data_IF_129774446335
#
_entry.id   IF_129774446335
#
_cell.length_a   1.000
_cell.length_b   1.000
_cell.length_c   1.000
_cell.angle_alpha   90.00
_cell.angle_beta   90.00
_cell.angle_gamma   90.00
#
_symmetry.space_group_name_H-M   'P 1'
#
loop_
_entity.id
_entity.type
_entity.pdbx_description
1 polymer ?
#
# COMPACT_ATOMS: atom_id res chain seq x y z
N UNK A 1 -37.24 -24.23 -23.36
CA UNK A 1 -38.21 -23.41 -22.91
C UNK A 1 -38.06 -21.77 -22.59
N UNK A 2 -39.29 -21.36 -23.25
CA UNK A 2 -38.81 -20.35 -24.19
C UNK A 2 -39.19 -18.88 -22.69
N UNK A 3 -38.44 -18.29 -22.38
CA UNK A 3 -39.18 -17.11 -21.60
C UNK A 3 -39.75 -16.26 -22.01
N UNK A 4 -41.17 -16.49 -21.60
CA UNK A 4 -41.95 -15.19 -21.78
C UNK A 4 -41.99 -13.85 -22.07
N UNK A 5 -40.81 -13.39 -21.19
CA UNK A 5 -40.54 -11.79 -21.33
C UNK A 5 -39.08 -11.84 -22.37
N UNK A 6 -38.51 -12.78 -23.34
CA UNK A 6 -37.58 -12.31 -24.51
C UNK A 6 -38.19 -11.93 -25.79
N UNK A 7 -39.59 -11.36 -25.64
CA UNK A 7 -40.26 -10.37 -26.34
C UNK A 7 -40.12 -9.22 -25.93
N UNK A 8 -40.15 -9.03 -24.70
CA UNK A 8 -39.88 -7.91 -24.11
C UNK A 8 -39.01 -7.11 -24.06
N UNK A 9 -37.51 -8.25 -24.60
CA UNK A 9 -36.11 -7.56 -24.01
C UNK A 9 -35.94 -6.51 -25.13
N UNK A 10 -35.95 -6.51 -26.58
CA UNK A 10 -36.01 -5.43 -27.22
C UNK A 10 -36.77 -4.21 -26.91
N UNK A 11 -37.93 -3.90 -26.53
CA UNK A 11 -38.92 -3.03 -25.94
C UNK A 11 -38.18 -2.21 -25.21
N UNK A 12 -37.36 -3.12 -23.73
CA UNK A 12 -36.74 -2.52 -22.59
C UNK A 12 -35.50 -1.78 -22.63
N UNK A 13 -34.67 -2.47 -24.09
CA UNK A 13 -33.74 -1.34 -24.69
C UNK A 13 -33.93 -0.41 -25.01
N UNK A 14 -34.69 -0.33 -26.11
CA UNK A 14 -35.15 1.00 -26.32
C UNK A 14 -36.54 1.77 -25.94
N UNK A 15 -36.86 1.69 -24.53
CA UNK A 15 -37.37 2.34 -23.40
C UNK A 15 -38.96 2.53 -23.96
N UNK A 16 -39.20 1.53 -25.32
CA UNK A 16 -40.51 1.32 -25.30
C UNK A 16 -41.57 1.33 -24.12
N UNK A 17 -40.93 0.87 -22.95
CA UNK A 17 -42.15 0.09 -22.20
C UNK A 17 -42.18 1.25 -20.87
N UNK A 18 -43.49 1.02 -20.48
CA UNK A 18 -44.10 1.51 -19.28
C UNK A 18 -43.20 1.76 -17.64
N UNK A 19 -42.96 2.63 -16.65
CA UNK A 19 -42.13 2.71 -16.16
C UNK A 19 -42.14 0.97 -14.72
N UNK A 20 -43.74 0.70 -15.04
CA UNK A 20 -44.12 -0.47 -13.93
C UNK A 20 -43.40 -1.98 -14.98
N UNK A 21 -43.46 -1.63 -16.22
CA UNK A 21 -43.05 -2.88 -16.75
C UNK A 21 -41.75 -3.10 -17.13
N UNK A 22 -41.02 -2.15 -16.75
CA UNK A 22 -39.91 -1.78 -16.53
C UNK A 22 -38.98 -2.47 -15.66
N UNK A 23 -39.75 -2.09 -14.46
CA UNK A 23 -39.79 -2.70 -12.96
C UNK A 23 -39.73 -4.04 -12.90
N UNK A 24 -40.71 -4.84 -13.86
CA UNK A 24 -41.20 -6.16 -13.49
C UNK A 24 -40.09 -6.61 -14.51
N UNK A 25 -39.50 -6.54 -15.72
CA UNK A 25 -38.64 -6.84 -16.56
C UNK A 25 -37.33 -7.22 -15.76
N UNK A 26 -37.22 -5.79 -15.14
CA UNK A 26 -35.29 -5.88 -14.39
C UNK A 26 -36.09 -6.83 -13.21
N UNK A 27 -36.79 -6.87 -12.11
CA UNK A 27 -36.79 -8.14 -11.58
C UNK A 27 -36.25 -9.73 -11.81
N UNK A 28 -37.26 -9.89 -13.00
CA UNK A 28 -37.21 -11.28 -13.76
C UNK A 28 -35.92 -11.55 -14.55
N UNK A 29 -35.39 -10.05 -15.30
CA UNK A 29 -33.64 -10.43 -15.11
C UNK A 29 -33.00 -10.60 -14.34
N UNK A 30 -32.86 -10.43 -13.43
CA UNK A 30 -32.23 -10.55 -12.01
C UNK A 30 -32.39 -11.98 -12.02
N UNK A 31 -33.41 -12.72 -11.49
CA UNK A 31 -33.83 -14.40 -11.52
C UNK A 31 -33.18 -14.75 -12.79
N UNK A 32 -33.59 -14.49 -14.08
CA UNK A 32 -33.69 -15.70 -15.53
C UNK A 32 -32.46 -15.49 -15.77
N UNK A 33 -31.56 -16.83 -15.87
CA UNK A 33 -30.47 -16.71 -16.67
C UNK A 33 -31.09 -17.10 -18.24
N UNK A 34 -31.64 -17.31 -18.91
CA UNK A 34 -31.92 -17.37 -20.12
C UNK A 34 -32.24 -15.85 -20.75
N UNK A 35 -33.44 -15.18 -19.90
CA UNK A 35 -33.52 -13.81 -20.15
C UNK A 35 -32.16 -12.60 -19.87
N UNK A 36 -31.17 -13.35 -18.94
CA UNK A 36 -30.09 -12.23 -18.73
C UNK A 36 -29.37 -12.96 -20.04
N UNK A 37 -28.75 -13.54 -20.34
CA UNK A 37 -28.35 -14.28 -21.70
C UNK A 37 -28.48 -13.54 -22.96
N UNK A 38 -29.83 -13.68 -23.08
CA UNK A 38 -30.24 -12.61 -24.46
C UNK A 38 -30.48 -11.76 -24.20
N UNK A 39 -30.73 -10.73 -23.27
CA UNK A 39 -30.06 -9.37 -23.15
C UNK A 39 -28.52 -9.24 -23.18
N UNK A 40 -27.51 -10.59 -22.76
CA UNK A 40 -26.78 -10.18 -23.46
C UNK A 40 -26.06 -9.96 -24.53
N UNK A 41 -26.49 -11.17 -25.16
CA UNK A 41 -26.38 -11.65 -26.87
C UNK A 41 -27.03 -9.74 -27.72
N UNK A 42 -28.29 -9.56 -26.87
CA UNK A 42 -28.49 -8.61 -27.92
C UNK A 42 -28.17 -7.38 -27.95
N UNK A 43 -27.74 -6.89 -26.24
CA UNK A 43 -25.98 -5.64 -26.26
C UNK A 43 -25.23 -5.55 -27.18
N UNK A 44 -24.47 -7.00 -27.23
CA UNK A 44 -23.55 -7.57 -28.15
C UNK A 44 -23.70 -7.45 -29.30
N UNK A 45 -25.17 -7.84 -29.98
CA UNK A 45 -25.35 -7.32 -31.58
C UNK A 45 -25.16 -6.24 -31.67
N UNK A 46 -26.24 -5.45 -30.67
CA UNK A 46 -26.64 -3.70 -30.94
C UNK A 46 -24.82 -3.23 -31.06
N UNK A 47 -24.11 -3.97 -29.80
CA UNK A 47 -22.73 -3.04 -29.95
C UNK A 47 -21.75 -3.37 -31.52
N UNK A 48 -22.02 -4.75 -32.19
CA UNK A 48 -21.44 -4.90 -33.14
C UNK A 48 -22.24 -4.53 -34.57
N UNK A 49 -23.53 -3.98 -34.26
CA UNK A 49 -23.82 -3.00 -35.65
C UNK A 49 -23.87 -2.10 -35.85
N UNK A 50 -22.56 -1.78 -35.89
CA UNK A 50 -21.64 -0.52 -36.80
C UNK A 50 -21.94 -0.21 -37.94
N UNK A 51 -22.31 -1.44 -38.50
CA UNK A 51 -21.89 -1.95 -39.77
C UNK A 51 -22.81 -2.20 -40.78
N UNK A 52 -24.12 -2.15 -40.42
CA UNK A 52 -25.55 -2.11 -41.23
C UNK A 52 -25.73 -0.68 -41.97
N UNK A 53 -25.86 -0.75 -43.48
CA UNK A 53 -25.56 0.59 -43.96
C UNK A 53 -26.66 1.34 -43.70
N UNK A 54 -26.49 2.72 -43.09
CA UNK A 54 -27.48 3.89 -42.55
C UNK A 54 -28.69 3.54 -43.15
N UNK A 55 -29.68 3.32 -41.98
CA UNK A 55 -31.18 3.98 -42.08
C UNK A 55 -30.56 5.34 -41.39
N UNK A 56 -30.95 6.25 -41.35
CA UNK A 56 -30.86 7.93 -41.18
C UNK A 56 -31.97 7.47 -39.38
N UNK A 57 -31.01 7.19 -38.77
CA UNK A 57 -31.04 6.88 -36.98
C UNK A 57 -31.25 8.19 -37.19
N UNK A 58 -32.21 9.29 -37.06
CA UNK A 58 -32.06 10.07 -36.12
C UNK A 58 -31.32 10.67 -35.23
N UNK A 59 -30.87 11.49 -35.44
CA UNK A 59 -29.42 12.42 -34.52
C UNK A 59 -29.40 12.53 -33.36
N UNK A 60 -31.15 12.95 -33.20
CA UNK A 60 -31.56 12.93 -31.67
C UNK A 60 -31.27 11.77 -30.45
N UNK A 61 -31.36 11.08 -30.99
CA UNK A 61 -31.78 9.31 -30.12
C UNK A 61 -30.41 9.15 -30.20
N UNK A 62 -29.53 9.22 -31.12
CA UNK A 62 -27.98 8.64 -31.01
C UNK A 62 -27.06 9.56 -29.77
N UNK A 63 -27.30 11.45 -29.81
CA UNK A 63 -27.33 11.82 -29.39
C UNK A 63 -27.58 11.85 -27.50
N UNK A 64 -28.29 11.78 -27.35
CA UNK A 64 -29.39 11.00 -26.42
C UNK A 64 -28.17 9.73 -25.44
N UNK A 65 -28.46 8.49 -26.40
CA UNK A 65 -27.87 7.41 -25.77
C UNK A 65 -26.13 8.01 -25.82
N UNK A 66 -26.01 8.72 -26.75
CA UNK A 66 -24.03 8.94 -26.33
C UNK A 66 -24.00 9.82 -25.05
N UNK A 67 -25.27 11.26 -24.60
CA UNK A 67 -25.44 11.33 -23.44
C UNK A 67 -25.23 10.46 -21.89
N UNK A 68 -26.45 9.22 -22.34
CA UNK A 68 -26.69 8.74 -21.45
C UNK A 68 -25.31 7.73 -20.87
N UNK A 69 -24.75 7.44 -21.65
CA UNK A 69 -23.15 6.67 -21.90
C UNK A 69 -22.33 7.35 -21.30
N UNK A 70 -21.96 8.89 -21.79
CA UNK A 70 -21.41 9.93 -20.94
C UNK A 70 -21.93 10.15 -19.35
N UNK A 71 -22.95 10.50 -19.35
CA UNK A 71 -23.18 10.52 -18.07
C UNK A 71 -22.74 9.96 -16.76
N UNK A 72 -22.90 8.62 -17.23
CA UNK A 72 -23.08 6.96 -16.78
C UNK A 72 -21.29 6.94 -16.50
N UNK A 73 -20.28 6.94 -17.38
CA UNK A 73 -18.92 7.30 -17.35
C UNK A 73 -18.36 7.89 -16.40
N UNK A 74 -18.61 9.13 -16.11
CA UNK A 74 -18.96 10.55 -15.60
C UNK A 74 -19.16 9.96 -13.89
N UNK A 75 -20.00 9.63 -13.56
CA UNK A 75 -20.59 8.83 -12.66
C UNK A 75 -19.89 7.92 -11.74
N UNK A 76 -19.38 7.06 -12.83
CA UNK A 76 -18.34 5.97 -11.89
C UNK A 76 -17.27 6.59 -11.89
N UNK A 77 -16.64 7.47 -12.53
CA UNK A 77 -15.11 8.27 -12.36
C UNK A 77 -15.61 8.55 -11.19
N UNK A 78 -16.38 9.67 -10.87
CA UNK A 78 -16.90 10.53 -9.89
C UNK A 78 -16.69 9.69 -8.62
N UNK A 79 -17.85 8.33 -8.64
CA UNK A 79 -17.53 7.64 -7.58
C UNK A 79 -16.05 6.58 -7.10
N UNK A 80 -15.44 6.63 -8.67
CA UNK A 80 -13.69 6.31 -8.30
C UNK A 80 -13.21 6.62 -7.15
N UNK A 81 -13.24 8.63 -8.11
CA UNK A 81 -12.46 9.68 -7.24
C UNK A 81 -13.02 10.20 -5.86
N UNK A 82 -14.14 10.07 -5.51
CA UNK A 82 -14.43 9.63 -4.17
C UNK A 82 -14.13 8.87 -3.29
N UNK A 83 -14.37 7.42 -4.24
CA UNK A 83 -13.78 6.75 -3.07
C UNK A 83 -12.10 6.80 -2.52
N UNK A 84 -11.65 7.04 -3.60
CA UNK A 84 -9.98 7.15 -3.69
C UNK A 84 -9.64 8.40 -2.41
N UNK A 85 -10.55 9.30 -2.48
CA UNK A 85 -9.69 10.45 -1.27
C UNK A 85 -10.27 9.95 0.05
N UNK A 86 -11.62 9.32 -0.36
CA UNK A 86 -12.29 8.49 1.19
C UNK A 86 -11.09 7.33 1.63
N UNK A 87 -10.40 7.04 1.06
CA UNK A 87 -9.12 5.97 1.44
C UNK A 87 -8.12 6.58 1.43
N UNK A 88 -7.46 7.64 0.99
CA UNK A 88 -6.35 8.38 1.55
C UNK A 88 -6.49 9.18 3.29
N UNK A 89 -8.03 9.06 3.30
CA UNK A 89 -8.10 9.35 4.74
C UNK A 89 -8.72 8.97 5.61
N UNK A 90 -8.65 7.23 4.84
CA UNK A 90 -8.60 6.10 5.87
C UNK A 90 -7.71 5.75 7.55
N UNK A 91 -6.47 6.50 6.93
CA UNK A 91 -5.73 6.29 8.41
C UNK A 91 -5.74 6.73 9.31
N UNK A 92 -6.78 7.96 8.94
CA UNK A 92 -7.08 9.01 10.58
C UNK A 92 -8.54 8.17 10.70
N UNK A 93 -9.34 7.62 10.48
CA UNK A 93 -10.33 6.88 11.59
C UNK A 93 -10.59 6.51 13.09
N UNK A 94 -9.39 6.52 13.33
CA UNK A 94 -8.70 6.32 14.62
C UNK A 94 -8.91 7.73 15.24
N UNK A 95 -8.58 8.78 15.08
CA UNK A 95 -9.08 10.35 15.31
C UNK A 95 -10.27 10.67 15.67
N UNK A 96 -11.19 9.85 14.38
CA UNK A 96 -12.52 10.35 14.36
C UNK A 96 -13.13 9.91 15.39
N UNK A 97 -14.39 11.10 16.25
CA UNK A 97 -15.02 10.74 17.50
C UNK A 97 -16.49 10.42 16.92
N UNK A 98 -17.13 10.42 16.00
CA UNK A 98 -18.43 9.81 15.52
C UNK A 98 -18.28 8.49 14.88
N UNK A 99 -18.89 7.73 15.33
CA UNK A 99 -19.20 5.85 15.28
C UNK A 99 -19.38 6.11 13.23
N UNK A 100 -20.52 6.81 12.94
CA UNK A 100 -20.71 6.16 11.50
C UNK A 100 -19.89 6.71 10.58
N UNK A 101 -19.05 7.69 10.48
CA UNK A 101 -17.65 8.10 9.78
C UNK A 101 -16.54 7.39 9.82
N UNK A 102 -16.17 7.28 11.14
CA UNK A 102 -14.97 6.08 11.90
C UNK A 102 -15.66 4.93 11.18
N UNK A 103 -16.61 4.48 11.28
CA UNK A 103 -16.66 3.23 10.52
C UNK A 103 -16.52 2.85 9.33
N UNK A 104 -17.44 4.02 8.69
CA UNK A 104 -17.10 4.19 6.80
C UNK A 104 -15.33 4.26 6.59
N UNK A 105 -14.47 4.88 7.72
CA UNK A 105 -13.09 5.56 6.93
C UNK A 105 -12.20 4.22 7.35
N UNK A 106 -12.88 3.25 8.74
CA UNK A 106 -12.00 2.21 8.98
C UNK A 106 -11.91 1.18 7.76
N UNK A 107 -13.22 1.11 7.23
CA UNK A 107 -13.21 -0.30 6.11
C UNK A 107 -12.06 0.03 5.37
N UNK A 108 -12.25 0.55 4.48
CA UNK A 108 -10.97 0.63 3.19
C UNK A 108 -9.35 0.50 4.00
N UNK A 109 -8.84 1.07 5.33
CA UNK A 109 -7.74 0.96 6.08
C UNK A 109 -7.79 -0.75 6.43
N UNK A 110 -8.74 -0.96 7.26
CA UNK A 110 -8.40 -2.86 7.91
C UNK A 110 -8.72 -3.71 6.87
N UNK A 111 -9.53 -3.48 5.10
CA UNK A 111 -8.94 -3.55 3.86
C UNK A 111 -8.17 -3.97 4.07
N UNK A 112 -6.97 -2.94 3.61
CA UNK A 112 -5.76 -2.59 3.40
C UNK A 112 -4.69 -3.45 4.13
N UNK A 113 -4.90 -3.31 5.55
CA UNK A 113 -3.98 -4.00 6.15
C UNK A 113 -4.33 -5.35 6.21
N UNK A 114 -5.33 -6.60 6.07
CA UNK A 114 -5.99 -7.24 5.90
C UNK A 114 -5.34 -7.73 4.03
N UNK A 115 -5.02 -7.19 3.61
CA UNK A 115 -4.83 -7.37 1.83
C UNK A 115 -2.94 -7.35 2.04
N UNK A 116 -2.44 -6.44 2.74
CA UNK A 116 -1.11 -6.16 3.07
C UNK A 116 -0.53 -7.49 3.82
N UNK A 117 -1.07 -7.85 5.04
CA UNK A 117 -0.84 -8.94 5.43
C UNK A 117 -0.67 -10.37 5.23
N UNK A 118 -1.45 -10.27 4.21
CA UNK A 118 -0.88 -11.46 3.15
C UNK A 118 0.23 -11.65 2.54
N UNK A 119 0.54 -10.65 2.34
CA UNK A 119 2.18 -10.70 1.79
C UNK A 119 3.57 -10.26 2.78
N UNK A 120 3.00 -9.72 3.50
CA UNK A 120 4.03 -9.07 4.33
C UNK A 120 4.09 -9.15 6.06
N UNK A 121 3.36 -9.69 6.35
CA UNK A 121 3.43 -10.65 7.64
C UNK A 121 4.11 -10.63 8.04
N UNK A 122 5.22 -11.64 7.78
CA UNK A 122 6.83 -12.11 7.64
C UNK A 122 7.65 -10.48 8.02
N UNK A 123 7.17 -9.04 7.77
CA UNK A 123 7.89 -8.51 7.66
C UNK A 123 7.81 -7.42 9.18
N UNK A 124 6.64 -7.89 9.84
CA UNK A 124 6.26 -7.43 11.42
C UNK A 124 7.46 -7.80 12.07
N UNK A 125 8.09 -6.89 13.02
CA UNK A 125 8.75 -6.56 13.52
C UNK A 125 8.21 -7.48 14.96
N UNK A 126 9.10 -8.78 15.60
CA UNK A 126 8.74 -8.67 17.05
C UNK A 126 8.49 -8.03 18.41
N UNK A 127 7.79 -8.20 19.11
CA UNK A 127 8.08 -6.86 20.49
C UNK A 127 9.05 -7.17 20.78
N UNK A 128 10.04 -7.89 20.85
CA UNK A 128 11.47 -7.50 21.02
C UNK A 128 12.38 -6.47 20.59
N UNK A 129 12.38 -6.88 19.19
CA UNK A 129 13.06 -5.88 18.42
C UNK A 129 12.30 -3.82 17.86
N UNK A 130 10.83 -3.92 18.84
CA UNK A 130 10.41 -2.61 19.04
C UNK A 130 11.15 -2.05 19.94
N UNK A 131 11.61 -2.58 21.29
CA UNK A 131 12.99 -2.07 22.47
C UNK A 131 13.49 -0.90 22.24
N UNK A 132 13.83 -0.90 21.19
CA UNK A 132 14.75 0.68 20.94
C UNK A 132 14.29 1.71 20.07
N UNK A 133 12.75 1.67 19.46
CA UNK A 133 11.96 2.57 18.64
C UNK A 133 11.16 3.45 19.50
N UNK A 134 12.00 4.67 20.25
CA UNK A 134 11.39 6.06 20.94
C UNK A 134 10.57 6.31 19.53
N UNK A 135 10.25 6.18 18.61
CA UNK A 135 9.24 6.76 18.19
C UNK A 135 8.90 5.59 17.39
N UNK A 136 7.12 5.83 17.69
CA UNK A 136 6.17 5.15 17.16
C UNK A 136 6.22 4.96 15.63
N UNK A 137 6.15 3.98 15.04
CA UNK A 137 6.18 3.67 13.21
C UNK A 137 4.55 3.86 13.06
N UNK A 138 5.04 4.98 11.97
CA UNK A 138 3.99 5.98 11.56
C UNK A 138 2.92 4.87 10.13
N UNK A 139 1.81 4.13 10.20
CA UNK A 139 1.81 3.48 9.18
C UNK A 139 0.68 1.68 9.69
N UNK A 140 1.26 0.91 9.33
CA UNK A 140 0.64 -0.76 9.14
C UNK A 140 1.28 -1.73 9.93
N UNK A 141 3.10 -1.23 9.53
CA UNK A 141 4.56 -1.62 10.44
C UNK A 141 4.76 -3.02 9.56
N UNK A 142 4.19 -2.97 7.93
CA UNK A 142 4.86 -4.05 7.32
C UNK A 142 6.26 -3.62 6.56
N UNK A 143 6.37 -2.48 6.54
CA UNK A 143 8.06 -1.92 5.89
C UNK A 143 8.31 -1.31 7.27
N UNK A 144 8.82 -2.12 8.28
CA UNK A 144 9.62 -1.50 10.02
C UNK A 144 10.64 -0.26 9.29
N UNK A 145 12.16 -1.09 8.20
CA UNK A 145 12.83 -0.63 7.80
C UNK A 145 13.24 0.58 6.99
N UNK A 146 11.38 0.91 6.75
CA UNK A 146 11.49 2.02 5.08
C UNK A 146 9.97 2.65 6.04
N UNK A 147 10.32 3.52 6.63
CA UNK A 147 9.19 4.73 7.27
C UNK A 147 8.63 4.91 6.41
N UNK A 148 9.04 5.79 5.65
CA UNK A 148 8.53 6.51 4.03
C UNK A 148 7.92 5.45 3.23
N UNK A 149 8.03 4.59 3.03
CA UNK A 149 7.60 3.05 2.58
C UNK A 149 6.02 2.59 3.33
N UNK A 150 6.33 2.96 4.44
CA UNK A 150 5.20 1.97 5.23
C UNK A 150 4.08 3.13 5.53
N UNK A 151 4.65 3.87 5.16
CA UNK A 151 3.46 5.16 5.29
C UNK A 151 2.97 5.27 3.94
N UNK A 152 3.18 5.23 2.99
CA UNK A 152 3.02 5.54 1.52
C UNK A 152 1.61 4.21 1.16
N UNK A 153 2.35 2.71 1.62
CA UNK A 153 1.81 2.08 2.01
C UNK A 153 0.22 2.09 2.69
N UNK A 154 0.56 2.35 3.58
CA UNK A 154 -0.68 3.16 4.67
C UNK A 154 -1.65 4.14 4.20
N UNK A 155 -1.18 4.46 3.23
CA UNK A 155 -2.19 5.67 2.85
C UNK A 155 -3.16 5.26 0.72
N UNK A 156 -1.76 4.69 0.43
CA UNK A 156 -2.38 4.63 -1.11
C UNK A 156 -2.99 3.17 -1.56
N UNK A 157 -2.73 2.31 -0.31
CA UNK A 157 -3.38 0.84 -0.47
C UNK A 157 -5.02 0.89 0.15
N UNK A 158 -5.11 1.86 1.01
CA UNK A 158 -6.46 1.98 1.65
C UNK A 158 -6.95 2.62 0.35
N UNK A 159 -6.49 4.02 -0.06
CA UNK A 159 -7.16 4.65 -1.80
C UNK A 159 -7.45 3.83 -2.48
N UNK A 160 -6.72 2.53 -3.01
CA UNK A 160 -6.24 1.73 -4.27
C UNK A 160 -7.89 1.00 -3.72
N UNK A 161 -8.24 0.17 -2.81
CA UNK A 161 -9.37 -0.34 -2.46
C UNK A 161 -10.53 0.04 -1.93
N UNK A 162 -10.28 1.29 -1.77
CA UNK A 162 -11.83 2.46 -1.45
C UNK A 162 -11.28 2.53 -2.94
N UNK A 163 -11.21 3.41 -3.80
CA UNK A 163 -11.54 3.51 -5.24
C UNK A 163 -12.30 2.45 -5.72
N UNK A 164 -11.68 1.16 -5.54
CA UNK A 164 -12.30 0.09 -6.42
C UNK A 164 -13.93 -0.62 -5.63
N UNK A 165 -13.92 -0.43 -4.07
CA UNK A 165 -15.35 -0.54 -3.71
C UNK A 165 -16.21 0.50 -3.98
N UNK A 166 -15.66 1.78 -4.37
CA UNK A 166 -16.92 2.75 -4.60
C UNK A 166 -16.85 2.70 -6.62
N UNK A 167 -16.13 2.23 -7.43
CA UNK A 167 -16.42 1.89 -8.70
C UNK A 167 -17.47 0.66 -8.43
N UNK A 168 -17.43 -0.65 -7.82
CA UNK A 168 -17.99 -1.58 -8.20
C UNK A 168 -19.74 -0.81 -7.16
N UNK A 169 -19.59 -0.45 -6.27
CA UNK A 169 -20.90 0.58 -5.92
C UNK A 169 -21.36 1.63 -7.11
N UNK A 170 -20.88 2.00 -7.73
CA UNK A 170 -21.48 3.02 -8.88
C UNK A 170 -21.69 1.83 -9.93
N UNK A 171 -20.56 0.97 -10.39
CA UNK A 171 -21.43 0.31 -11.11
C UNK A 171 -22.93 -0.56 -10.82
N UNK A 172 -22.98 -1.21 -9.84
CA UNK A 172 -24.20 -1.96 -9.15
C UNK A 172 -25.35 -0.90 -9.08
N UNK A 173 -25.36 0.29 -9.01
CA UNK A 173 -26.46 1.30 -8.61
C UNK A 173 -26.55 1.93 -10.13
N UNK A 174 -25.85 1.50 -11.16
CA UNK A 174 -25.86 2.27 -12.76
C UNK A 174 -27.03 1.22 -13.56
N UNK A 175 -27.63 2.13 -14.80
CA UNK A 175 -28.36 1.15 -15.19
C UNK A 175 -27.61 -0.16 -16.29
N UNK A 176 -28.31 -0.96 -15.65
CA UNK A 176 -28.46 -2.55 -16.38
C UNK A 176 -28.68 -3.11 -17.46
N UNK A 177 -29.03 -1.91 -18.15
CA UNK A 177 -28.64 -1.70 -19.75
C UNK A 177 -27.97 -1.34 -20.29
N UNK A 178 -27.13 -0.79 -19.90
CA UNK A 178 -25.57 -0.51 -20.06
C UNK A 178 -24.36 -1.08 -19.41
N UNK A 179 -24.52 -1.44 -18.33
CA UNK A 179 -23.46 -2.32 -17.48
C UNK A 179 -24.09 -3.79 -17.06
N UNK A 180 -23.65 -4.76 -18.19
CA UNK A 180 -23.69 -6.13 -17.73
C UNK A 180 -23.01 -6.64 -16.86
N UNK A 181 -23.37 -7.40 -16.57
CA UNK A 181 -22.40 -8.89 -15.65
C UNK A 181 -20.95 -9.00 -15.82
N UNK A 182 -21.21 -9.54 -16.80
CA UNK A 182 -19.65 -9.79 -18.12
C UNK A 182 -18.62 -8.52 -17.41
N UNK A 183 -18.94 -7.45 -17.72
CA UNK A 183 -17.95 -6.19 -17.43
C UNK A 183 -17.73 -6.19 -16.13
N UNK A 184 -18.21 -6.54 -14.85
CA UNK A 184 -18.19 -6.52 -13.67
C UNK A 184 -16.70 -7.80 -13.20
N UNK A 185 -17.10 -9.04 -14.04
CA UNK A 185 -16.18 -9.57 -13.31
C UNK A 185 -14.62 -9.53 -14.23
N UNK A 186 -15.02 -9.12 -15.33
CA UNK A 186 -13.49 -7.87 -16.28
C UNK A 186 -13.03 -6.49 -15.10
N UNK A 187 -13.59 -6.24 -14.92
CA UNK A 187 -13.42 -5.01 -13.70
C UNK A 187 -12.80 -5.84 -11.96
N UNK A 188 -13.51 -7.03 -11.79
CA UNK A 188 -12.91 -7.81 -10.58
C UNK A 188 -11.29 -7.76 -11.04
N UNK A 189 -11.24 -8.20 -12.26
CA UNK A 189 -9.66 -9.51 -12.38
C UNK A 189 -8.94 -7.82 -12.94
N UNK A 190 -9.11 -6.55 -13.41
CA UNK A 190 -8.37 -5.54 -13.82
C UNK A 190 -8.12 -4.89 -12.15
N UNK A 191 -8.85 -5.25 -11.22
CA UNK A 191 -8.98 -4.59 -9.76
C UNK A 191 -7.92 -5.06 -8.88
N UNK A 192 -7.88 -6.34 -9.18
CA UNK A 192 -7.07 -7.54 -8.54
C UNK A 192 -5.55 -7.65 -9.27
N UNK A 193 -5.23 -7.31 -10.61
CA UNK A 193 -4.39 -7.27 -11.26
C UNK A 193 -3.34 -6.10 -11.41
N UNK A 194 -4.49 -4.77 -10.98
CA UNK A 194 -3.99 -3.29 -10.07
C UNK A 194 -3.24 -3.64 -9.10
N UNK A 195 -3.92 -4.05 -8.25
CA UNK A 195 -3.70 -4.61 -6.49
C UNK A 195 -2.12 -5.35 -6.69
N UNK A 196 -2.41 -6.25 -7.34
CA UNK A 196 -1.24 -7.25 -7.36
C UNK A 196 0.66 -6.64 -7.27
N UNK A 197 -0.12 -5.62 -8.92
CA UNK A 197 0.97 -5.04 -9.46
C UNK A 197 1.84 -3.64 -8.17
N UNK A 198 0.94 -3.52 -7.23
CA UNK A 198 0.96 -2.28 -6.43
C UNK A 198 1.92 -3.26 -5.11
N UNK A 199 1.63 -4.54 -4.81
CA UNK A 199 2.25 -5.27 -4.19
C UNK A 199 3.46 -5.48 -4.61
N UNK A 200 3.75 -6.03 -6.32
CA UNK A 200 5.26 -6.25 -6.72
C UNK A 200 5.91 -5.12 -6.60
N UNK A 201 5.35 -3.43 -6.74
CA UNK A 201 5.90 -2.54 -6.43
C UNK A 201 6.81 -2.57 -4.85
N UNK A 202 5.71 -2.74 -4.23
CA UNK A 202 5.65 -2.40 -3.03
C UNK A 202 7.14 -3.23 -2.20
N UNK A 203 6.96 -4.55 -2.54
CA UNK A 203 7.95 -5.73 -2.41
C UNK A 203 9.19 -5.16 -3.50
N UNK A 204 9.41 -5.25 -4.52
CA UNK A 204 10.69 -4.74 -4.61
C UNK A 204 11.37 -3.11 -4.20
N UNK A 205 10.62 -2.55 -4.09
CA UNK A 205 11.25 -1.03 -3.44
C UNK A 205 11.72 -1.44 -1.64
N UNK A 206 10.80 -2.74 -0.89
CA UNK A 206 11.21 -2.85 0.35
C UNK A 206 12.82 -4.00 -0.25
N UNK A 207 12.95 -4.68 -0.58
CA UNK A 207 13.53 -5.70 -1.16
C UNK A 207 14.77 -4.56 -1.88
N UNK A 208 15.01 -3.59 -2.12
CA UNK A 208 16.09 -2.65 -2.36
C UNK A 208 16.45 -1.52 -1.10
N UNK A 209 15.57 -1.66 -0.37
CA UNK A 209 15.91 -0.99 0.45
C UNK A 209 16.90 -2.05 1.93
N UNK A 210 16.09 -3.39 1.75
CA UNK A 210 17.08 -4.01 3.14
C UNK A 210 18.25 -4.68 1.52
N UNK A 211 18.28 -4.59 0.51
CA UNK A 211 19.54 -5.57 -0.22
C UNK A 211 20.70 -4.12 0.30
N UNK A 212 20.04 -2.58 0.23
CA UNK A 212 20.89 -1.56 0.68
C UNK A 212 21.66 -1.61 1.72
N UNK A 213 20.70 -1.90 3.00
CA UNK A 213 20.91 -1.80 4.13
C UNK A 213 22.04 -3.15 4.53
N UNK A 214 21.69 -4.09 3.84
CA UNK A 214 22.54 -5.21 4.27
C UNK A 214 24.18 -5.05 3.54
N UNK A 215 24.53 -4.53 2.97
CA UNK A 215 25.51 -3.73 1.75
C UNK A 215 25.74 -2.83 2.27
N UNK A 216 25.37 -1.72 3.44
CA UNK A 216 25.98 -0.85 3.72
C UNK A 216 26.02 0.59 2.88
N UNK A 217 24.88 0.35 2.15
CA UNK A 217 25.31 1.35 1.08
C UNK A 217 24.24 2.29 0.96
N UNK A 218 25.13 3.87 0.73
CA UNK A 218 24.47 5.00 0.93
C UNK A 218 23.67 5.25 2.53
N UNK A 219 24.38 5.11 3.48
CA UNK A 219 24.30 6.00 4.94
C UNK A 219 24.68 7.27 4.40
N UNK A 220 23.37 7.86 4.88
CA UNK A 220 23.21 9.69 4.56
C UNK A 220 23.50 9.95 6.39
N UNK A 221 23.14 9.58 7.54
CA UNK A 221 22.97 9.45 9.09
C UNK A 221 23.26 8.41 10.07
N UNK A 222 23.81 8.91 11.16
CA UNK A 222 24.54 7.88 11.50
C UNK A 222 23.98 8.67 13.30
N UNK A 223 22.72 8.18 14.26
CA UNK A 223 22.58 8.57 15.34
C UNK A 223 23.41 7.81 16.30
N UNK A 224 23.98 8.12 17.12
CA UNK A 224 25.11 7.41 18.25
C UNK A 224 24.63 7.34 19.53
N UNK A 225 23.78 6.25 20.46
CA UNK A 225 22.99 6.32 21.66
C UNK A 225 24.47 5.13 22.34
N UNK A 226 24.26 6.08 24.18
CA UNK A 226 25.36 4.87 24.29
C UNK A 226 23.84 4.60 25.07
N UNK A 227 24.40 3.16 25.34
CA UNK A 227 23.55 2.03 26.22
C UNK A 227 23.69 1.77 27.11
N UNK A 228 23.52 1.78 28.52
CA UNK A 228 23.68 0.52 29.68
C UNK A 228 22.08 0.17 30.01
N UNK A 229 22.36 -0.86 30.89
CA UNK A 229 20.76 -1.46 31.69
C UNK A 229 19.93 -0.59 32.20
N UNK A 230 18.93 -0.49 31.39
CA UNK A 230 17.30 0.18 31.32
C UNK A 230 17.40 1.80 30.97
N UNK A 231 18.98 2.09 30.62
CA UNK A 231 18.76 3.35 29.56
C UNK A 231 19.69 3.58 28.76
N UNK A 232 18.90 4.88 27.88
CA UNK A 232 19.72 5.15 26.53
C UNK A 232 19.94 6.34 26.63
N UNK A 233 21.50 6.96 26.58
CA UNK A 233 21.14 8.34 26.26
C UNK A 233 22.05 8.89 24.97
N UNK A 234 21.63 9.64 24.31
CA UNK A 234 21.87 10.39 22.96
C UNK A 234 23.42 10.91 23.10
N UNK A 235 24.62 9.96 22.23
CA UNK A 235 25.14 10.91 22.21
C UNK A 235 25.42 11.98 21.28
N UNK A 236 25.49 11.92 20.04
CA UNK A 236 25.67 12.76 19.04
C UNK A 236 24.85 12.16 17.50
N UNK A 237 24.50 12.87 16.91
CA UNK A 237 23.99 12.65 15.09
C UNK A 237 25.15 13.67 14.31
N UNK A 238 25.47 12.16 13.29
CA UNK A 238 26.47 12.51 12.12
C UNK A 238 25.57 12.72 11.37
N UNK A 239 25.28 13.62 10.64
CA UNK A 239 24.69 14.24 9.62
C UNK A 239 25.20 14.40 8.22
N UNK A 240 24.78 14.43 7.41
CA UNK A 240 25.46 14.17 5.92
C UNK A 240 26.78 15.15 5.69
N UNK A 241 26.23 16.40 6.45
CA UNK A 241 27.67 17.07 6.07
C UNK A 241 28.70 16.85 6.76
N UNK A 242 28.52 16.49 8.10
CA UNK A 242 29.23 15.90 9.22
C UNK A 242 30.23 14.82 8.80
N UNK A 243 29.38 13.88 7.76
CA UNK A 243 30.16 12.89 6.79
C UNK A 243 31.00 13.12 6.26
N UNK A 244 30.87 14.79 5.46
CA UNK A 244 32.68 14.80 5.07
C UNK A 244 33.81 14.91 5.84
N UNK A 245 33.67 15.05 7.17
CA UNK A 245 34.81 14.77 8.08
C UNK A 245 35.94 13.59 8.48
N UNK A 246 36.93 13.60 7.72
CA UNK A 246 37.71 12.73 8.06
C UNK A 246 37.43 11.42 8.88
N UNK A 247 37.17 12.18 10.29
CA UNK A 247 36.80 10.97 11.88
C UNK A 247 35.99 10.16 10.93
N UNK A 248 34.64 11.05 10.80
CA UNK A 248 33.79 10.11 10.65
C UNK A 248 33.28 9.25 9.04
N UNK A 249 33.98 9.81 8.29
CA UNK A 249 34.04 8.61 7.22
C UNK A 249 35.13 7.51 7.33
N UNK A 250 36.02 7.61 8.11
CA UNK A 250 36.79 6.66 8.68
C UNK A 250 35.78 5.65 9.27
N UNK A 251 35.36 6.01 10.26
CA UNK A 251 34.52 5.33 10.76
C UNK A 251 33.38 4.74 10.22
N UNK A 252 32.82 5.10 9.06
CA UNK A 252 31.72 4.83 8.12
C UNK A 252 32.35 3.31 7.37
N UNK A 253 33.61 3.95 6.69
CA UNK A 253 34.21 2.87 6.29
C UNK A 253 34.36 1.35 6.58
N UNK A 254 34.88 1.59 8.17
CA UNK A 254 35.31 0.07 8.87
C UNK A 254 33.96 -0.35 9.39
N UNK A 255 32.74 0.08 9.44
CA UNK A 255 31.15 0.03 9.60
C UNK A 255 30.78 -0.92 8.06
N UNK A 256 30.86 -0.13 6.97
CA UNK A 256 30.67 -1.02 5.71
C UNK A 256 31.44 -2.02 5.09
N UNK A 257 33.24 -2.32 5.72
CA UNK A 257 33.70 -3.17 5.26
C UNK A 257 33.64 -4.42 5.96
N UNK A 258 32.64 -4.09 7.36
CA UNK A 258 31.89 -5.22 8.65
C UNK A 258 31.54 -6.43 7.62
N UNK A 259 32.08 -7.70 8.04
CA UNK A 259 31.85 -8.75 7.75
C UNK A 259 30.94 -9.93 7.88
N UNK A 260 29.97 -9.75 7.41
CA UNK A 260 28.35 -10.44 7.83
C UNK A 260 28.73 -12.13 8.06
N UNK A 261 28.22 -12.01 9.51
CA UNK A 261 28.50 -13.82 10.18
C UNK A 261 26.98 -14.23 9.29
N UNK A 262 27.43 -15.45 9.43
CA UNK A 262 26.20 -16.54 8.92
C UNK A 262 24.70 -16.23 9.63
N UNK A 263 25.39 -16.59 11.38
CA UNK A 263 24.60 -16.78 12.49
C UNK A 263 23.73 -15.42 12.46
N UNK A 264 22.53 -15.39 12.67
CA UNK A 264 21.47 -14.96 13.38
C UNK A 264 21.51 -15.10 14.99
N UNK A 265 21.35 -13.75 15.24
CA UNK A 265 21.68 -13.65 16.60
C UNK A 265 20.18 -12.80 16.68
N UNK A 266 19.56 -13.11 17.92
CA UNK A 266 18.80 -12.09 18.25
C UNK A 266 18.86 -10.76 18.87
N UNK A 267 18.45 -9.88 19.33
CA UNK A 267 18.74 -8.35 19.47
C UNK A 267 18.77 -8.72 20.95
N UNK A 268 19.92 -8.34 21.61
CA UNK A 268 20.07 -8.31 22.69
C UNK A 268 19.15 -7.43 24.01
N UNK A 269 18.70 -8.39 24.55
CA UNK A 269 17.82 -7.10 25.97
C UNK A 269 18.43 -6.26 27.23
N UNK A 270 19.45 -7.31 27.75
CA UNK A 270 20.69 -6.79 28.26
C UNK A 270 21.53 -6.17 27.24
N UNK A 271 21.48 -4.29 27.15
CA UNK A 271 22.60 -3.90 26.34
C UNK A 271 24.00 -2.90 27.02
N UNK A 272 24.69 -3.19 26.73
CA UNK A 272 26.04 -2.53 27.57
C UNK A 272 26.74 -2.14 26.06
N UNK A 273 27.04 -0.76 25.65
CA UNK A 273 27.94 -0.10 24.73
C UNK A 273 27.31 0.49 24.08
N UNK A 274 27.12 0.50 22.55
CA UNK A 274 26.49 1.84 21.43
C UNK A 274 25.33 1.24 20.93
N UNK A 275 24.62 1.94 20.65
CA UNK A 275 23.52 1.84 19.88
C UNK A 275 23.72 2.56 18.40
N UNK A 276 23.40 2.26 17.14
CA UNK A 276 23.65 3.18 15.98
C UNK A 276 22.34 3.16 15.41
N UNK A 277 21.52 4.59 15.33
CA UNK A 277 20.75 4.58 13.93
C UNK A 277 21.03 4.89 13.35
N UNK A 278 20.99 4.03 11.75
CA UNK A 278 21.90 4.19 10.90
C UNK A 278 20.39 4.97 9.43
N UNK A 279 21.16 5.42 8.78
CA UNK A 279 19.52 6.16 7.74
C UNK A 279 20.14 5.81 6.56
N UNK A 280 19.60 5.66 5.94
CA UNK A 280 19.85 5.60 4.29
C UNK A 280 19.14 5.96 3.12
N UNK A 281 19.27 6.41 2.33
CA UNK A 281 19.60 7.07 1.05
C UNK A 281 18.02 5.78 0.59
N UNK A 282 17.19 6.87 0.45
CA UNK A 282 15.67 6.16 0.06
C UNK A 282 14.68 5.79 1.49
N UNK A 283 15.19 6.73 2.91
CA UNK A 283 14.33 6.58 3.72
C UNK A 283 14.41 5.51 4.49
N UNK A 284 15.51 4.41 4.16
CA UNK A 284 16.03 3.75 5.24
C UNK A 284 16.41 3.78 6.21
N UNK A 285 16.04 2.89 7.32
CA UNK A 285 16.87 2.89 8.75
C UNK A 285 16.61 1.69 9.12
N UNK A 286 17.74 1.17 10.23
CA UNK A 286 17.77 0.51 10.57
C UNK A 286 18.86 0.18 11.83
N UNK A 287 18.62 -0.05 13.33
CA UNK A 287 19.44 -0.08 14.15
C UNK A 287 20.24 -1.02 14.57
N UNK A 288 21.53 -1.01 14.62
CA UNK A 288 22.85 -1.67 15.18
C UNK A 288 23.40 -1.32 16.61
N UNK A 289 23.33 -2.56 16.87
CA UNK A 289 23.91 -2.61 18.80
C UNK A 289 25.31 -2.94 18.17
N UNK A 290 26.15 -2.03 19.18
CA UNK A 290 27.74 -2.55 19.28
C UNK A 290 27.81 -2.76 20.72
N UNK A 291 28.56 -3.90 21.16
CA UNK A 291 29.03 -4.05 22.51
C UNK A 291 30.49 -3.90 22.87
N UNK A 292 30.96 -3.27 23.93
CA UNK A 292 32.10 -2.66 24.12
C UNK A 292 33.24 -3.87 24.37
N UNK A 293 32.84 -5.04 24.16
CA UNK A 293 34.01 -6.14 24.20
C UNK A 293 33.88 -7.36 23.47
N UNK A 294 32.90 -6.60 22.67
CA UNK A 294 32.69 -7.80 21.47
C UNK A 294 32.72 -6.99 19.99
N UNK A 295 33.90 -7.93 19.10
CA UNK A 295 33.83 -7.19 17.61
C UNK A 295 32.53 -7.27 16.84
N UNK A 296 31.56 -8.20 17.03
CA UNK A 296 29.98 -7.98 16.64
C UNK A 296 29.45 -7.10 17.30
N UNK A 297 28.65 -6.23 16.15
CA UNK A 297 27.70 -5.29 15.39
C UNK A 297 26.74 -5.97 15.48
N UNK A 298 25.39 -5.83 15.81
CA UNK A 298 24.11 -6.88 15.89
C UNK A 298 23.26 -5.99 15.16
N UNK A 299 22.60 -6.05 14.09
CA UNK A 299 21.60 -5.21 13.22
C UNK A 299 20.19 -5.67 14.29
N UNK A 300 19.05 -4.89 14.03
CA UNK A 300 17.73 -5.07 14.46
C UNK A 300 17.06 -6.53 13.92
N UNK A 301 17.25 -6.71 12.84
CA UNK A 301 16.90 -7.52 11.94
C UNK A 301 17.24 -9.05 12.34
N UNK A 302 18.36 -9.12 13.12
CA UNK A 302 19.29 -10.21 13.75
C UNK A 302 20.59 -10.50 13.26
N UNK A 303 20.71 -9.45 12.02
CA UNK A 303 22.04 -9.87 10.91
C UNK A 303 23.51 -9.59 12.18
N UNK A 304 24.32 -10.35 12.29
CA UNK A 304 25.40 -9.98 13.05
C UNK A 304 26.54 -10.03 11.89
N UNK A 305 27.55 -9.07 12.12
CA UNK A 305 28.45 -8.39 11.49
C UNK A 305 29.53 -8.28 12.32
N UNK A 306 30.73 -9.08 11.24
CA UNK A 306 31.94 -8.72 12.36
C UNK A 306 32.47 -7.62 11.98
N UNK A 307 32.70 -6.50 13.35
CA UNK A 307 33.12 -5.25 13.27
C UNK A 307 35.20 -5.21 13.77
N UNK A 308 35.62 -4.21 13.28
CA UNK A 308 37.58 -3.82 13.96
C UNK A 308 36.96 -3.58 15.17
N UNK A 309 38.00 -3.57 15.82
CA UNK A 309 38.45 -2.87 17.31
C UNK A 309 38.51 -1.68 17.46
N UNK A 310 38.97 -0.90 16.42
CA UNK A 310 39.14 0.36 15.48
C UNK A 310 37.29 1.14 15.73
N UNK A 311 36.77 0.63 15.36
CA UNK A 311 35.44 0.83 15.72
C UNK A 311 35.18 1.04 16.95
N UNK A 312 34.95 0.26 18.15
CA UNK A 312 34.59 0.62 19.25
C UNK A 312 35.54 1.69 19.64
N UNK A 313 36.53 1.73 19.48
CA UNK A 313 37.44 3.16 20.12
C UNK A 313 37.01 3.92 19.38
N UNK A 314 36.81 4.14 18.32
CA UNK A 314 36.61 5.57 17.73
C UNK A 314 35.02 5.78 17.95
N UNK A 315 34.26 4.89 18.59
CA UNK A 315 32.79 5.21 19.08
C UNK A 315 32.89 5.51 20.68
N UNK A 316 34.23 5.05 21.23
CA UNK A 316 33.99 5.45 22.84
C UNK A 316 34.98 6.82 22.76
N UNK A 317 35.93 6.96 21.82
CA UNK A 317 36.43 8.62 21.43
C UNK A 317 35.53 9.56 21.46
N UNK A 318 34.18 9.05 20.39
CA UNK A 318 33.35 10.03 20.28
C UNK A 318 32.34 10.02 21.22
N UNK A 319 32.24 9.49 21.99
CA UNK A 319 31.35 9.16 23.24
C UNK A 319 31.86 10.11 24.69
N UNK A 320 33.80 10.10 24.50
CA UNK A 320 34.11 11.23 25.33
C UNK A 320 34.25 12.28 25.64
N UNK A 321 34.78 12.31 23.92
CA UNK A 321 34.86 13.84 23.51
C UNK A 321 33.71 14.89 23.83
N UNK A 322 32.52 14.47 24.21
CA UNK A 322 31.55 15.20 24.69
C UNK A 322 31.66 15.65 26.13
N UNK A 323 32.47 15.34 27.07
CA UNK A 323 32.88 15.95 28.24
C UNK A 323 33.97 16.64 28.77
N UNK A 324 34.22 17.62 27.92
CA UNK A 324 35.60 18.14 28.06
C UNK A 324 34.85 19.66 27.40
N UNK A 325 34.39 20.03 27.25
CA UNK A 325 33.88 21.18 26.80
C UNK A 325 32.91 22.13 27.57
#
# INVERSE_FOLDING_TARGET
MDCKFKDKLIPYLEEKLSKEEMQIIEAHIDECELCQKSLDDLIKKESLNILLPMEEIEDEILIERIKIRKSGVRRIILYGVLGFILGLFSHYYTMDKFIVTKAIMALPYKLAEFGLGLFFSNNVLSPWQHMGYHHVTPGMGYFPFNRVLDFLASILTPAILSCFGALIIGYLFSDKRVFQRKRILRFLVTAVSVFLIWIVILHGIYAFTLDKIDKFEGINDITIYSVNIGSSSWVMTIDKEALQEKKYMKLIEQISNAKKKFNKAGYPEERHGFELSIGFSGGGNMLAYVEDDSEEMIMQNGTVYTISYDVIEMLTDIAGGVGDE
#
